data_IF_754145475410
#
_entry.id   IF_754145475410
#
_cell.length_a   1.000
_cell.length_b   1.000
_cell.length_c   1.000
_cell.angle_alpha   90.00
_cell.angle_beta   90.00
_cell.angle_gamma   90.00
#
_symmetry.space_group_name_H-M   'P 1'
#
loop_
_entity.id
_entity.type
_entity.pdbx_description
1 polymer ?
#
# COMPACT_ATOMS: atom_id res chain seq x y z
N UNK A 1 23.14 25.12 -7.56
CA UNK A 1 21.98 24.52 -6.57
C UNK A 1 21.39 25.68 -5.64
N UNK A 2 20.62 25.59 -4.91
CA UNK A 2 20.11 27.11 -4.04
C UNK A 2 18.98 27.83 -4.25
N UNK A 3 18.24 28.08 -5.34
CA UNK A 3 17.28 28.63 -5.73
C UNK A 3 15.58 28.21 -5.30
N UNK A 4 15.64 26.67 -5.02
CA UNK A 4 14.53 26.01 -4.88
C UNK A 4 12.74 26.16 -5.43
N UNK A 5 12.74 25.54 -6.53
CA UNK A 5 11.45 25.90 -7.40
C UNK A 5 10.27 25.32 -6.67
N UNK A 6 9.77 26.78 -6.21
CA UNK A 6 8.40 26.50 -5.67
C UNK A 6 7.40 25.93 -5.89
N UNK A 7 7.38 26.20 -7.41
CA UNK A 7 6.42 25.44 -8.13
C UNK A 7 6.58 23.85 -7.94
N UNK A 8 7.81 23.55 -7.90
CA UNK A 8 8.31 22.52 -7.93
C UNK A 8 7.63 21.36 -6.24
N UNK A 9 7.99 22.20 -5.49
CA UNK A 9 7.81 21.73 -4.16
C UNK A 9 6.05 21.56 -4.16
N UNK A 10 5.31 22.59 -4.72
CA UNK A 10 3.96 22.58 -4.70
C UNK A 10 3.46 21.91 -5.10
N UNK A 11 4.07 21.02 -6.59
CA UNK A 11 3.46 20.37 -7.14
C UNK A 11 3.57 18.95 -6.84
N UNK A 12 4.78 18.75 -5.74
CA UNK A 12 4.92 16.86 -5.45
C UNK A 12 4.34 16.85 -4.17
N UNK A 13 3.97 18.20 -3.54
CA UNK A 13 2.90 18.06 -2.23
C UNK A 13 1.46 17.67 -2.84
N UNK A 14 1.41 19.03 -3.39
CA UNK A 14 -0.09 18.53 -4.28
C UNK A 14 -0.19 17.21 -4.54
N UNK A 15 0.90 16.68 -5.19
CA UNK A 15 0.54 15.17 -6.03
C UNK A 15 0.41 14.21 -4.87
N UNK A 16 1.44 14.26 -3.93
CA UNK A 16 1.32 13.08 -2.74
C UNK A 16 -0.20 13.67 -1.95
N UNK A 17 -0.87 14.72 -1.27
CA UNK A 17 -2.25 15.05 -0.95
C UNK A 17 -3.21 14.37 -1.75
N UNK A 18 -3.48 14.69 -3.40
CA UNK A 18 -4.16 14.56 -3.55
C UNK A 18 -4.52 12.87 -3.75
N UNK A 19 -3.57 11.95 -4.19
CA UNK A 19 -3.54 10.42 -3.95
C UNK A 19 -4.21 9.61 -2.37
N UNK A 20 -3.82 10.27 -1.24
CA UNK A 20 -4.64 9.96 -0.13
C UNK A 20 -5.90 9.40 -0.10
N UNK A 21 -7.06 10.45 -0.66
CA UNK A 21 -8.24 9.99 -0.82
C UNK A 21 -8.75 9.22 -1.93
N UNK A 22 -7.88 9.31 -3.03
CA UNK A 22 -7.97 8.71 -4.13
C UNK A 22 -7.75 6.93 -3.86
N UNK A 23 -6.70 6.78 -2.86
CA UNK A 23 -6.77 5.38 -2.64
C UNK A 23 -7.82 4.66 -1.92
N UNK A 24 -8.43 5.68 -1.20
CA UNK A 24 -9.31 4.77 -0.50
C UNK A 24 -10.61 3.91 -1.36
N UNK A 25 -10.88 4.70 -2.40
CA UNK A 25 -12.08 4.54 -3.16
C UNK A 25 -11.69 2.93 -3.60
N UNK A 26 -10.75 2.30 -3.87
CA UNK A 26 -10.36 0.87 -4.33
C UNK A 26 -10.39 0.46 -3.15
N UNK A 27 -10.12 0.54 -1.78
CA UNK A 27 -9.72 -0.13 -0.78
C UNK A 27 -11.02 -0.34 -0.03
N UNK A 28 -12.27 0.68 -0.30
CA UNK A 28 -13.37 0.29 0.37
C UNK A 28 -14.37 0.05 -0.77
N UNK A 29 -14.41 -0.16 -2.49
CA UNK A 29 -15.21 -0.77 -2.73
C UNK A 29 -14.53 -2.37 -3.56
N UNK A 30 -13.46 -2.79 -3.12
CA UNK A 30 -12.99 -3.25 -3.59
C UNK A 30 -12.16 -4.47 -2.62
N UNK A 31 -12.21 -3.68 -1.24
CA UNK A 31 -11.13 -4.25 -0.33
C UNK A 31 -9.60 -4.10 -0.57
N UNK A 32 -8.94 -3.59 -1.70
CA UNK A 32 -7.65 -3.70 -2.42
C UNK A 32 -7.26 -2.40 -2.18
N UNK A 33 -6.02 -2.48 -1.42
CA UNK A 33 -5.20 -1.36 -0.64
C UNK A 33 -4.17 -0.99 -1.83
N UNK A 34 -4.32 0.33 -2.33
CA UNK A 34 -3.23 1.08 -3.92
C UNK A 34 -1.73 1.76 -2.59
N UNK A 35 -1.37 1.78 -1.38
CA UNK A 35 0.10 2.17 -1.15
C UNK A 35 0.27 1.53 0.34
N UNK A 36 0.73 1.65 0.92
CA UNK A 36 1.13 1.01 2.15
C UNK A 36 0.58 1.59 3.16
N UNK A 37 0.05 2.87 3.64
CA UNK A 37 -0.98 3.67 4.48
C UNK A 37 -2.35 2.80 4.29
N UNK A 38 -3.04 2.72 2.92
CA UNK A 38 -4.05 1.85 3.10
C UNK A 38 -4.11 0.10 3.17
N UNK A 39 -2.92 -0.34 2.93
CA UNK A 39 -2.33 -1.46 3.82
C UNK A 39 -2.67 -1.86 5.30
N UNK A 40 -2.19 -0.84 5.91
CA UNK A 40 -2.30 -0.59 7.16
C UNK A 40 -4.30 -0.33 7.77
N UNK A 41 -4.69 0.71 7.00
CA UNK A 41 -5.68 0.90 7.07
C UNK A 41 -6.93 -0.26 7.25
N UNK A 42 -6.51 -1.28 6.12
CA UNK A 42 -7.35 -2.17 5.83
C UNK A 42 -6.85 -3.52 7.53
N UNK A 43 -5.96 -3.45 8.09
CA UNK A 43 -5.00 -4.24 8.93
C UNK A 43 -5.60 -3.49 10.28
N UNK A 44 -6.46 -2.22 10.01
CA UNK A 44 -7.04 -1.63 11.56
C UNK A 44 -8.54 -2.06 11.01
N UNK A 45 -8.98 -2.07 9.96
CA UNK A 45 -10.44 -2.78 9.69
C UNK A 45 -10.94 -3.74 10.57
N UNK A 46 -10.14 -4.89 9.96
CA UNK A 46 -9.97 -5.96 10.40
C UNK A 46 -9.73 -6.31 12.08
N UNK A 47 -8.97 -5.61 12.48
CA UNK A 47 -8.96 -5.72 13.84
C UNK A 47 -10.23 -5.15 14.54
N UNK A 48 -10.62 -4.10 14.18
CA UNK A 48 -12.09 -3.93 14.72
C UNK A 48 -13.09 -4.57 14.09
N UNK A 49 -12.91 -5.95 13.55
CA UNK A 49 -13.93 -6.44 13.30
C UNK A 49 -14.62 -6.08 11.64
N UNK A 50 -14.24 -4.94 11.13
CA UNK A 50 -14.99 -4.31 9.67
C UNK A 50 -14.13 -5.10 8.62
N UNK A 51 -15.32 -5.94 7.61
CA UNK A 51 -14.59 -5.88 6.60
C UNK A 51 -14.55 -5.12 5.65
N UNK A 52 -13.54 -4.76 4.81
CA UNK A 52 -13.25 -3.62 3.62
C UNK A 52 -14.07 -3.81 2.47
N UNK A 53 -14.53 -3.14 1.97
CA UNK A 53 -15.39 -3.60 0.33
C UNK A 53 -16.86 -2.81 0.45
N UNK A 54 -17.64 -3.82 -0.59
CA UNK A 54 -19.06 -2.73 -1.02
C UNK A 54 -19.85 -2.69 0.33
N UNK A 55 -19.77 -3.87 0.82
CA UNK A 55 -20.59 -4.16 2.44
C UNK A 55 -20.17 -3.59 3.01
N UNK A 56 -19.55 -2.67 3.26
CA UNK A 56 -19.17 -1.09 4.40
C UNK A 56 -20.23 -0.13 4.31
N UNK A 57 -19.81 0.33 2.93
CA UNK A 57 -21.34 1.14 2.84
C UNK A 57 -23.16 0.97 3.45
N UNK A 58 -23.46 -1.16 3.45
CA UNK A 58 -24.54 -1.16 3.46
C UNK A 58 -24.71 -1.42 4.83
N UNK A 59 -23.76 -1.71 5.45
CA UNK A 59 -24.27 -1.76 7.11
C UNK A 59 -23.31 -0.88 8.27
N UNK A 60 -22.56 -0.28 6.94
CA UNK A 60 -21.56 0.75 7.84
C UNK A 60 -21.27 2.26 8.05
N UNK A 61 -22.80 2.31 6.97
CA UNK A 61 -22.61 4.19 6.34
C UNK A 61 -22.19 5.15 7.60
N UNK A 62 -21.99 5.00 8.51
CA UNK A 62 -21.95 6.09 9.46
C UNK A 62 -20.29 6.41 9.54
N UNK A 63 -19.65 4.97 9.57
CA UNK A 63 -18.37 4.84 9.70
C UNK A 63 -18.00 5.49 8.35
N UNK A 64 -18.35 5.20 7.03
CA UNK A 64 -18.03 5.92 5.56
C UNK A 64 -17.82 7.01 5.69
N UNK A 65 -19.13 7.72 6.70
CA UNK A 65 -19.45 9.52 6.03
C UNK A 65 -18.51 9.94 7.45
N UNK A 66 -18.54 9.20 8.62
CA UNK A 66 -16.97 9.69 9.44
C UNK A 66 -15.91 9.80 8.99
N UNK A 67 -15.50 8.34 8.38
CA UNK A 67 -14.05 8.46 7.99
C UNK A 67 -13.97 9.75 6.56
N UNK A 68 -14.78 9.97 5.58
CA UNK A 68 -14.75 11.08 4.60
C UNK A 68 -14.78 12.24 4.86
N UNK A 69 -15.44 12.46 6.24
CA UNK A 69 -15.51 13.80 7.17
C UNK A 69 -14.27 13.81 7.64
N UNK A 70 -13.71 12.96 8.42
CA UNK A 70 -12.57 12.98 9.16
C UNK A 70 -11.66 13.46 8.55
N UNK A 71 -11.17 12.64 7.01
CA UNK A 71 -10.47 13.01 6.09
C UNK A 71 -10.52 14.18 5.98
N UNK A 72 -11.44 14.94 5.40
CA UNK A 72 -11.39 16.47 4.93
C UNK A 72 -11.26 17.19 6.32
N UNK A 73 -11.35 17.64 7.25
CA UNK A 73 -10.83 17.78 8.71
C UNK A 73 -9.84 17.49 8.55
N UNK A 74 -8.81 16.68 8.37
CA UNK A 74 -7.72 16.27 8.82
C UNK A 74 -6.65 16.90 7.83
N UNK A 75 -7.08 16.56 6.56
CA UNK A 75 -6.30 17.38 5.24
C UNK A 75 -6.39 19.08 6.00
N UNK A 76 -7.21 19.88 6.56
CA UNK A 76 -7.82 20.96 6.82
C UNK A 76 -6.82 21.45 8.37
N UNK A 77 -6.61 20.01 9.18
CA UNK A 77 -5.59 20.13 10.38
C UNK A 77 -4.05 20.11 9.75
N UNK A 78 -3.80 19.29 8.61
CA UNK A 78 -2.52 18.92 8.52
C UNK A 78 -2.09 20.92 7.80
N UNK A 79 -3.05 21.23 7.32
CA UNK A 79 -2.89 22.59 6.53
C UNK A 79 -2.27 23.55 7.97
N UNK A 80 -3.16 23.86 8.99
CA UNK A 80 -3.33 24.14 9.91
C UNK A 80 -1.88 23.96 10.75
N UNK A 81 -1.43 22.78 10.90
CA UNK A 81 -0.61 22.12 11.93
C UNK A 81 1.06 21.84 11.00
N UNK A 82 0.76 21.75 9.84
CA UNK A 82 1.96 22.33 8.88
C UNK A 82 2.26 23.65 8.95
N UNK A 83 1.51 24.88 8.92
CA UNK A 83 2.24 26.22 8.69
C UNK A 83 2.73 26.29 10.49
N UNK A 84 2.29 25.47 11.20
CA UNK A 84 2.20 26.23 12.66
C UNK A 84 4.03 25.46 13.16
N UNK A 85 4.05 24.19 12.12
CA UNK A 85 5.29 23.02 13.16
C UNK A 85 5.98 23.46 11.44
N UNK A 86 5.87 23.87 10.65
CA UNK A 86 7.38 23.71 9.16
C UNK A 86 7.84 24.47 9.72
N UNK A 87 8.28 25.51 11.11
CA UNK A 87 9.73 25.40 11.66
C UNK A 87 10.67 24.67 12.53
N UNK A 88 9.51 24.17 13.00
CA UNK A 88 9.60 22.96 14.32
C UNK A 88 10.69 21.65 12.92
N UNK A 89 9.95 21.13 11.99
CA UNK A 89 9.91 19.98 11.26
C UNK A 89 11.33 20.58 9.92
N UNK A 90 11.51 21.50 10.16
CA UNK A 90 12.59 22.17 9.38
C UNK A 90 13.78 22.29 9.91
N UNK A 91 14.04 22.39 11.52
CA UNK A 91 15.08 21.99 12.24
C UNK A 91 15.58 20.15 12.35
N UNK A 92 14.33 19.59 12.48
CA UNK A 92 14.74 18.00 12.39
C UNK A 92 14.91 17.74 11.33
N UNK A 93 14.97 18.29 10.35
CA UNK A 93 15.75 17.84 9.00
C UNK A 93 17.08 18.10 9.05
N UNK A 94 17.44 18.96 9.71
CA UNK A 94 19.00 19.43 9.90
C UNK A 94 19.82 18.71 10.89
N UNK A 95 19.45 18.13 11.42
CA UNK A 95 19.86 17.43 12.52
C UNK A 95 20.67 15.98 11.91
N UNK A 96 22.12 16.06 11.97
CA UNK A 96 22.87 14.68 11.66
C UNK A 96 21.89 13.83 11.35
N UNK A 97 22.18 12.57 10.55
CA UNK A 97 21.56 12.05 10.03
C UNK A 97 21.80 10.56 11.15
N UNK A 98 23.26 10.44 11.44
CA UNK A 98 24.23 9.86 12.47
C UNK A 98 23.59 9.64 14.04
N UNK A 99 22.34 10.95 14.13
CA UNK A 99 21.52 11.22 15.48
C UNK A 99 20.33 10.80 15.51
N UNK A 100 19.62 11.26 13.84
CA UNK A 100 18.84 10.85 13.99
C UNK A 100 18.33 9.57 13.39
N UNK A 101 18.86 8.67 12.61
CA UNK A 101 18.61 7.35 12.19
C UNK A 101 18.39 6.27 13.77
N UNK A 102 19.47 6.42 14.93
CA UNK A 102 19.66 5.64 16.21
C UNK A 102 18.19 6.28 16.90
N UNK A 103 17.82 7.17 17.06
CA UNK A 103 16.89 7.78 17.97
C UNK A 103 15.50 7.18 17.16
N UNK A 104 15.15 7.48 15.55
CA UNK A 104 13.83 6.60 15.20
C UNK A 104 14.14 5.23 15.25
N UNK A 105 15.14 4.59 15.65
CA UNK A 105 14.96 3.19 15.79
C UNK A 105 14.63 2.57 17.53
N UNK A 106 15.22 3.95 18.18
CA UNK A 106 15.26 3.10 19.31
C UNK A 106 13.58 3.87 19.80
N UNK A 107 13.11 4.51 19.32
CA UNK A 107 11.59 4.98 19.30
C UNK A 107 10.42 3.86 18.85
N UNK A 108 11.28 3.46 17.27
CA UNK A 108 10.64 2.09 16.71
C UNK A 108 10.35 1.06 17.75
N UNK A 109 11.37 0.32 18.50
CA UNK A 109 11.96 -0.48 19.25
C UNK A 109 10.43 -0.67 20.47
N UNK A 110 10.96 0.73 21.40
CA UNK A 110 9.82 1.24 22.21
C UNK A 110 8.56 1.17 22.11
N UNK A 111 7.77 1.69 20.64
CA UNK A 111 6.63 1.25 20.09
C UNK A 111 6.16 0.13 20.20
N UNK A 112 6.67 -0.65 19.16
CA UNK A 112 6.54 -2.19 19.30
C UNK A 112 6.46 -2.92 20.56
N UNK A 113 7.62 -2.64 21.55
CA UNK A 113 7.42 -3.03 23.05
C UNK A 113 6.39 -2.49 23.75
N UNK A 114 5.99 -1.31 23.60
CA UNK A 114 4.69 -1.00 24.35
C UNK A 114 3.29 -1.54 23.66
N UNK A 115 3.33 -1.56 22.15
CA UNK A 115 2.02 -2.03 21.53
C UNK A 115 1.75 -3.33 21.84
N UNK A 116 2.73 -4.24 21.81
CA UNK A 116 2.25 -6.24 21.82
C UNK A 116 2.38 -6.41 22.96
N UNK A 117 1.61 -7.37 22.99
CA UNK A 117 0.61 -7.83 24.35
C UNK A 117 2.11 -9.22 24.47
N UNK A 118 3.11 -9.42 23.47
CA UNK A 118 4.00 -10.14 23.61
C UNK A 118 5.38 -10.11 24.16
N UNK A 119 5.87 -8.57 24.45
CA UNK A 119 6.86 -7.99 24.74
C UNK A 119 7.81 -8.46 24.00
N UNK A 120 9.34 -9.04 24.80
CA UNK A 120 10.08 -8.81 23.88
C UNK A 120 10.56 -9.72 21.91
N UNK A 121 8.99 -10.81 22.32
CA UNK A 121 9.00 -11.54 21.18
C UNK A 121 8.97 -10.25 20.12
N UNK A 122 7.89 -9.73 20.05
CA UNK A 122 7.25 -8.56 19.11
C UNK A 122 8.73 -7.84 18.28
N UNK A 123 10.05 -7.19 19.53
CA UNK A 123 11.30 -6.98 18.86
C UNK A 123 12.05 -7.82 18.17
N UNK A 124 12.07 -9.29 18.38
CA UNK A 124 12.75 -9.95 17.71
C UNK A 124 11.98 -10.06 16.37
N UNK A 125 10.43 -10.33 16.02
CA UNK A 125 10.08 -9.67 14.40
C UNK A 125 9.96 -8.65 14.09
N UNK A 126 9.95 -8.00 14.79
CA UNK A 126 10.53 -6.48 13.63
C UNK A 126 12.04 -6.47 13.37
N UNK A 127 13.11 -7.19 14.13
CA UNK A 127 14.49 -7.08 13.52
C UNK A 127 14.71 -8.09 12.62
N UNK A 128 13.19 -9.04 12.38
CA UNK A 128 13.52 -10.00 11.81
C UNK A 128 12.90 -9.21 10.11
N UNK A 129 11.94 -8.93 10.28
CA UNK A 129 11.14 -8.12 9.19
C UNK A 129 12.11 -6.88 8.63
N UNK A 130 12.61 -6.14 9.70
CA UNK A 130 13.70 -5.34 9.42
C UNK A 130 14.74 -5.67 8.48
N UNK A 131 15.41 -6.75 8.73
CA UNK A 131 16.22 -7.30 8.09
C UNK A 131 15.90 -7.92 6.50
N UNK A 132 14.33 -8.75 6.53
CA UNK A 132 13.72 -9.07 5.32
C UNK A 132 13.82 -7.24 4.41
N UNK A 133 13.19 -6.56 4.63
CA UNK A 133 13.33 -5.01 4.34
C UNK A 133 14.09 -4.77 3.53
N UNK A 134 15.03 -4.63 4.43
CA UNK A 134 16.84 -4.14 4.29
C UNK A 134 17.62 -5.47 2.73
N UNK A 135 16.90 -6.44 2.43
CA UNK A 135 16.94 -7.52 1.85
C UNK A 135 16.31 -7.34 0.23
N UNK A 136 15.39 -6.65 0.61
CA UNK A 136 14.39 -6.57 -0.65
C UNK A 136 14.89 -5.33 -0.70
N UNK A 137 15.24 -4.10 -0.34
CA UNK A 137 15.53 -2.91 -0.96
C UNK A 137 17.12 -3.27 -1.34
N UNK A 138 18.02 -3.87 -1.23
CA UNK A 138 19.37 -4.57 -1.67
C UNK A 138 18.89 -5.20 -2.84
N UNK A 139 18.05 -6.12 -2.86
CA UNK A 139 17.67 -6.65 -4.58
C UNK A 139 16.68 -6.09 -5.49
N UNK A 140 16.57 -4.31 -4.73
CA UNK A 140 15.82 -3.49 -5.91
C UNK A 140 14.00 -4.36 -5.91
N UNK A 141 13.62 -5.20 -4.85
CA UNK A 141 12.38 -5.70 -4.41
C UNK A 141 11.37 -4.87 -4.25
N UNK A 142 10.14 -4.11 -4.98
CA UNK A 142 8.94 -3.32 -3.95
C UNK A 142 8.67 -4.14 -2.70
N UNK A 143 9.21 -3.54 -1.64
CA UNK A 143 8.53 -3.56 0.03
C UNK A 143 7.28 -3.11 -0.24
N UNK A 144 6.40 -2.19 -0.89
CA UNK A 144 5.35 -1.98 -1.02
C UNK A 144 4.33 -2.92 -1.46
N UNK A 145 4.51 -3.44 -2.45
CA UNK A 145 3.95 -4.88 -3.22
C UNK A 145 4.09 -5.96 -1.92
N UNK A 146 5.18 -6.10 -1.19
CA UNK A 146 5.09 -7.50 0.16
C UNK A 146 4.25 -6.73 1.13
N UNK A 147 4.32 -5.30 1.52
CA UNK A 147 3.12 -5.61 2.83
C UNK A 147 1.95 -5.53 2.22
N UNK A 148 1.43 -5.45 0.96
CA UNK A 148 0.12 -5.14 0.43
C UNK A 148 -0.24 -6.77 0.06
N UNK A 149 0.85 -7.49 -0.56
CA UNK A 149 0.92 -9.03 -0.44
C UNK A 149 -0.01 -9.96 0.55
N UNK A 150 1.42 -9.37 2.03
CA UNK A 150 1.35 -10.00 3.22
C UNK A 150 -0.12 -9.54 4.08
N UNK A 151 -0.27 -8.68 3.96
CA UNK A 151 -2.09 -8.01 4.41
C UNK A 151 -3.24 -8.98 3.92
N UNK A 152 -3.00 -9.23 2.23
CA UNK A 152 -4.28 -9.53 1.88
C UNK A 152 -3.96 -10.81 1.98
N UNK A 153 -2.55 -11.57 2.57
CA UNK A 153 -2.50 -13.10 2.23
C UNK A 153 -3.28 -14.32 2.46
N UNK A 154 -3.95 -13.71 4.11
CA UNK A 154 -4.79 -14.68 4.61
C UNK A 154 -6.69 -14.49 4.02
N UNK A 155 -6.98 -12.75 3.73
CA UNK A 155 -7.76 -12.53 3.22
C UNK A 155 -8.33 -13.91 1.36
N UNK A 156 -6.81 -13.79 0.91
CA UNK A 156 -7.07 -14.18 -0.23
C UNK A 156 -7.31 -15.63 -0.09
N UNK A 157 -6.54 -16.15 0.61
CA UNK A 157 -6.42 -17.61 1.16
C UNK A 157 -7.66 -18.27 1.54
N UNK A 158 -7.88 -17.32 2.34
CA UNK A 158 -9.56 -17.83 2.42
C UNK A 158 -10.45 -17.85 1.38
N UNK A 159 -10.34 -17.00 0.67
CA UNK A 159 -11.62 -17.16 -0.53
C UNK A 159 -11.49 -17.58 -1.20
N UNK A 160 -9.45 -18.21 -1.57
CA UNK A 160 -9.13 -19.45 -2.70
C UNK A 160 -9.76 -20.76 -1.88
N UNK A 161 -9.71 -20.82 -0.92
CA UNK A 161 -10.10 -21.84 0.04
C UNK A 161 -11.86 -21.92 -0.91
N UNK A 162 -12.39 -21.09 0.11
CA UNK A 162 -14.07 -21.08 -0.50
C UNK A 162 -14.24 -21.63 -2.28
N UNK A 163 -13.70 -21.11 -2.50
CA UNK A 163 -14.11 -21.19 -3.90
C UNK A 163 -13.76 -22.56 -4.40
N UNK A 164 -12.27 -23.12 -4.26
CA UNK A 164 -12.44 -24.37 -4.40
C UNK A 164 -12.94 -25.28 -3.79
N UNK A 165 -13.73 -25.15 -2.59
CA UNK A 165 -14.67 -26.09 -2.25
C UNK A 165 -16.02 -26.02 -2.86
N UNK A 166 -16.28 -24.49 -3.63
CA UNK A 166 -17.67 -24.21 -4.16
C UNK A 166 -17.30 -25.45 -6.17
N UNK A 167 -16.17 -25.33 -6.27
CA UNK A 167 -15.45 -25.92 -7.85
C UNK A 167 -15.59 -27.36 -7.41
N UNK A 168 -15.17 -27.80 -6.58
CA UNK A 168 -14.77 -29.09 -6.33
C UNK A 168 -15.84 -30.40 -6.89
N UNK A 169 -16.85 -29.94 -7.04
CA UNK A 169 -17.96 -30.80 -7.70
C UNK A 169 -18.01 -30.75 -9.24
N UNK A 170 -18.02 -29.54 -9.91
CA UNK A 170 -18.10 -29.02 -11.45
C UNK A 170 -17.44 -28.16 -11.89
N UNK A 171 -16.03 -27.73 -12.08
CA UNK A 171 -15.28 -26.66 -12.30
C UNK A 171 -15.64 -25.79 -13.76
N UNK A 172 -15.86 -26.77 -14.20
CA UNK A 172 -16.00 -26.93 -15.45
C UNK A 172 -17.86 -25.69 -16.04
N UNK A 173 -18.50 -26.82 -15.54
CA UNK A 173 -20.23 -26.47 -15.33
C UNK A 173 -20.59 -25.16 -14.96
N UNK A 174 -19.91 -24.70 -13.38
CA UNK A 174 -20.02 -23.63 -12.99
C UNK A 174 -19.20 -22.64 -13.27
N UNK A 175 -17.85 -22.38 -14.08
CA UNK A 175 -17.97 -21.34 -14.20
C UNK A 175 -18.49 -20.52 -15.81
N UNK A 176 -18.77 -22.09 -16.47
CA UNK A 176 -19.42 -21.52 -17.33
C UNK A 176 -21.19 -21.08 -17.19
N UNK A 177 -21.89 -21.20 -15.80
CA UNK A 177 -22.94 -20.63 -15.45
C UNK A 177 -22.91 -19.26 -15.06
N UNK A 178 -21.70 -19.12 -14.71
CA UNK A 178 -21.68 -17.14 -14.29
C UNK A 178 -20.82 -16.67 -15.05
N UNK A 179 -22.09 -15.59 -15.93
CA UNK A 179 -20.74 -14.50 -16.56
C UNK A 179 -20.01 -13.29 -16.51
N UNK A 180 -20.15 -13.80 -15.20
CA UNK A 180 -19.08 -12.66 -13.94
C UNK A 180 -17.51 -13.30 -14.03
N UNK A 181 -17.81 -14.56 -13.91
CA UNK A 181 -16.87 -15.62 -13.75
C UNK A 181 -15.77 -15.15 -15.33
N UNK A 182 -16.72 -15.75 -16.71
CA UNK A 182 -16.01 -16.24 -17.87
C UNK A 182 -15.08 -14.62 -18.08
N UNK A 183 -16.43 -13.38 -17.51
CA UNK A 183 -15.74 -11.80 -18.38
C UNK A 183 -14.04 -11.61 -17.53
N UNK A 184 -14.02 -12.15 -16.30
CA UNK A 184 -12.85 -11.68 -15.37
C UNK A 184 -11.77 -12.71 -15.70
N UNK A 185 -11.98 -13.72 -16.27
CA UNK A 185 -10.77 -14.77 -16.81
C UNK A 185 -10.24 -14.50 -17.96
N UNK A 186 -11.40 -14.01 -19.03
CA UNK A 186 -10.84 -13.46 -20.30
C UNK A 186 -10.84 -12.31 -19.71
N UNK A 187 -10.65 -11.24 -19.28
CA UNK A 187 -10.44 -9.81 -18.75
C UNK A 187 -8.41 -10.15 -18.55
N UNK A 188 -8.29 -10.88 -17.21
CA UNK A 188 -7.35 -11.64 -16.24
C UNK A 188 -5.83 -11.84 -17.75
N UNK A 189 -6.53 -12.92 -18.99
CA UNK A 189 -5.70 -13.39 -19.97
C UNK A 189 -5.47 -12.34 -21.06
N UNK A 190 -6.21 -11.15 -20.98
CA UNK A 190 -6.26 -10.44 -22.31
C UNK A 190 -4.91 -9.16 -21.35
N UNK A 191 -4.98 -9.16 -20.16
CA UNK A 191 -4.31 -8.20 -19.19
C UNK A 191 -2.29 -8.83 -19.20
N UNK A 192 -2.72 -10.33 -19.09
CA UNK A 192 -1.42 -10.52 -19.00
C UNK A 192 -0.80 -10.92 -20.29
N UNK A 193 -1.72 -10.95 -21.28
CA UNK A 193 -1.39 -10.75 -22.87
C UNK A 193 -0.65 -9.19 -23.39
N UNK A 194 -1.48 -8.41 -22.88
CA UNK A 194 -1.24 -6.96 -22.97
C UNK A 194 0.42 -6.58 -22.05
N UNK A 195 0.27 -6.76 -20.74
CA UNK A 195 1.73 -7.32 -20.09
C UNK A 195 2.63 -7.60 -20.59
N UNK A 196 2.57 -9.25 -21.79
CA UNK A 196 3.53 -9.84 -21.93
C UNK A 196 3.76 -9.01 -23.41
N UNK A 197 3.25 -8.39 -24.29
CA UNK A 197 3.39 -7.69 -25.35
C UNK A 197 4.31 -6.15 -25.07
N UNK A 198 3.92 -5.71 -23.76
CA UNK A 198 4.35 -4.26 -23.70
C UNK A 198 5.83 -4.46 -23.57
N UNK A 199 5.96 -5.72 -22.62
CA UNK A 199 7.55 -5.95 -21.80
C UNK A 199 8.10 -6.74 -22.68
N UNK A 200 7.22 -6.94 -24.03
CA UNK A 200 8.58 -7.54 -25.15
C UNK A 200 8.78 -6.11 -25.95
N UNK A 201 7.98 -5.19 -26.43
CA UNK A 201 8.17 -4.20 -27.17
C UNK A 201 9.26 -3.47 -26.44
N UNK A 202 8.86 -3.17 -24.91
CA UNK A 202 9.68 -2.02 -24.25
C UNK A 202 11.53 -2.78 -24.15
N UNK A 203 11.19 -4.01 -24.37
CA UNK A 203 12.54 -5.09 -24.46
C UNK A 203 13.16 -5.15 -25.63
N UNK A 204 12.24 -4.52 -26.69
CA UNK A 204 13.12 -4.74 -28.41
C UNK A 204 13.46 -2.89 -28.26
N UNK A 205 13.02 -2.23 -27.38
CA UNK A 205 13.52 -0.54 -27.93
C UNK A 205 14.71 -0.43 -27.23
N UNK A 206 14.79 -0.61 -26.12
CA UNK A 206 16.22 -1.32 -24.81
C UNK A 206 17.05 -1.60 -26.07
N UNK A 207 16.98 -3.03 -26.53
CA UNK A 207 17.61 -3.51 -27.87
C UNK A 207 17.96 -3.32 -28.84
N UNK A 208 17.65 -1.80 -29.25
CA UNK A 208 17.50 -1.39 -30.81
C UNK A 208 17.92 0.12 -30.74
N UNK A 209 18.33 0.62 -29.51
CA UNK A 209 18.54 1.92 -28.87
C UNK A 209 20.59 1.67 -28.23
N UNK A 210 21.19 2.20 -29.06
CA UNK A 210 22.93 2.00 -28.57
C UNK A 210 23.25 2.97 -27.69
N UNK A 211 22.43 3.72 -27.02
CA UNK A 211 22.83 4.99 -26.68
C UNK A 211 22.53 4.55 -24.55
N UNK A 212 21.86 3.46 -24.41
CA UNK A 212 21.02 2.71 -23.35
C UNK A 212 21.72 1.83 -22.78
N UNK A 213 23.16 2.50 -21.87
CA UNK A 213 24.00 1.58 -20.97
C UNK A 213 23.04 0.73 -20.00
N UNK A 214 23.07 -0.55 -19.67
CA UNK A 214 22.40 -1.17 -18.67
C UNK A 214 22.40 -0.98 -17.58
N UNK A 215 21.38 -0.34 -16.72
CA UNK A 215 21.12 0.00 -15.59
C UNK A 215 21.76 -1.42 -14.95
N UNK A 216 22.97 -1.03 -14.14
CA UNK A 216 23.56 -2.40 -12.75
C UNK A 216 22.61 -1.83 -11.68
#
# INVERSE_FOLDING_TARGET
FGKGAHEGIAATESANSAVNGANLIPLLTLGIPGNVTAALLVGAFIIHGIEPGPRVFLYDAVLIYGLFTTMMLANLSTFLLGNVGLRLFAKVIQVRGQILYPTVLLLCIVGVYMSSSAGLAAIYVMIAFAAIGYLMRKFDYSVVCFIIGFVLGDTFEHNLRGAVTILYRDPLGRVLEHPFAIFMVCATLVFVAFILVEQARTGRKALADPSVEPKT
#
